data_IF_654726689256
#
_entry.id   IF_654726689256
#
_cell.length_a   1.000
_cell.length_b   1.000
_cell.length_c   1.000
_cell.angle_alpha   90.00
_cell.angle_beta   90.00
_cell.angle_gamma   90.00
#
_symmetry.space_group_name_H-M   'P 1'
#
loop_
_entity.id
_entity.type
_entity.pdbx_description
1 polymer ?
#
# COMPACT_ATOMS: atom_id res chain seq x y z
N UNK A 1 14.23 26.54 -26.69
CA UNK A 1 14.95 25.96 -25.73
C UNK A 1 13.98 25.45 -24.41
N UNK A 2 13.09 24.60 -24.88
CA UNK A 2 11.65 24.35 -24.31
C UNK A 2 12.17 23.68 -22.56
N UNK A 3 12.33 24.39 -21.89
CA UNK A 3 11.43 24.75 -20.52
C UNK A 3 11.35 23.29 -20.22
N UNK A 4 11.63 21.69 -19.69
CA UNK A 4 11.08 20.70 -19.49
C UNK A 4 10.39 20.70 -17.88
N UNK A 5 9.37 20.86 -18.26
CA UNK A 5 7.90 20.58 -17.18
C UNK A 5 8.40 19.67 -15.78
N UNK A 6 8.59 21.06 -14.90
CA UNK A 6 8.89 19.84 -13.52
C UNK A 6 7.99 19.40 -13.01
N UNK A 7 7.43 17.90 -12.83
CA UNK A 7 6.05 16.85 -12.88
C UNK A 7 6.48 17.48 -10.97
N UNK A 8 6.50 18.23 -10.44
CA UNK A 8 6.04 18.21 -8.89
C UNK A 8 5.13 17.55 -8.26
N UNK A 9 5.57 16.21 -8.32
CA UNK A 9 4.54 15.18 -7.80
C UNK A 9 4.69 15.57 -6.02
N UNK A 10 3.24 15.79 -5.40
CA UNK A 10 3.25 15.83 -4.11
C UNK A 10 3.69 14.99 -3.69
N UNK A 11 4.92 14.94 -2.71
CA UNK A 11 5.26 14.54 -1.25
C UNK A 11 4.53 13.23 -0.61
N UNK A 12 4.46 12.33 -0.69
CA UNK A 12 3.95 11.33 -0.58
C UNK A 12 3.99 11.12 1.28
N UNK A 13 2.94 11.19 2.08
CA UNK A 13 3.48 10.93 3.76
C UNK A 13 4.15 9.81 3.98
N UNK A 14 4.91 9.95 4.89
CA UNK A 14 5.93 8.83 5.32
C UNK A 14 5.02 8.55 6.70
N UNK A 15 4.64 6.99 7.30
CA UNK A 15 4.02 7.00 8.16
C UNK A 15 4.95 6.05 9.17
N UNK A 16 4.65 5.78 10.33
CA UNK A 16 5.69 5.31 11.55
C UNK A 16 5.35 3.96 12.23
N UNK A 17 5.82 3.07 12.57
CA UNK A 17 5.01 2.33 13.82
C UNK A 17 4.27 2.92 14.56
N UNK A 18 3.30 3.02 15.00
CA UNK A 18 2.40 2.82 16.47
C UNK A 18 1.73 4.12 15.77
N UNK A 19 1.53 5.11 15.01
CA UNK A 19 0.75 5.70 14.33
C UNK A 19 -0.44 5.08 13.89
N UNK A 20 -1.46 5.81 13.71
CA UNK A 20 -2.99 5.46 13.04
C UNK A 20 -2.91 5.30 12.00
N UNK A 21 -3.53 3.99 11.09
CA UNK A 21 -3.85 4.35 9.77
C UNK A 21 -4.75 5.17 9.04
N UNK A 22 -4.59 6.21 8.30
CA UNK A 22 -5.14 7.12 7.99
C UNK A 22 -7.04 6.36 7.00
N UNK A 23 -6.25 5.36 6.23
CA UNK A 23 -6.98 4.61 4.86
C UNK A 23 -6.51 3.28 5.04
N UNK A 24 -7.67 2.61 4.94
CA UNK A 24 -7.49 1.21 4.63
C UNK A 24 -7.14 1.37 2.85
N UNK A 25 -5.86 0.36 2.70
CA UNK A 25 -5.47 0.65 1.52
C UNK A 25 -4.07 -0.45 1.26
N UNK A 26 -3.41 -0.29 0.17
CA UNK A 26 -1.83 -1.01 -0.12
C UNK A 26 -0.72 -0.13 0.38
N UNK A 27 0.01 -0.33 1.28
CA UNK A 27 1.43 0.68 1.78
C UNK A 27 2.41 -0.04 1.74
N UNK A 28 3.37 0.64 0.48
CA UNK A 28 4.96 0.52 0.77
C UNK A 28 5.38 0.02 2.10
N UNK A 29 6.35 -1.24 2.51
CA UNK A 29 6.84 -0.67 3.67
C UNK A 29 8.48 -0.85 3.11
N UNK A 30 9.11 0.30 4.07
CA UNK A 30 10.55 0.26 3.80
C UNK A 30 11.26 -0.61 5.35
N UNK A 31 11.73 -1.68 5.25
CA UNK A 31 12.68 -1.98 6.37
C UNK A 31 14.12 -1.58 6.48
N UNK A 32 14.48 -1.34 7.38
CA UNK A 32 16.07 -0.46 7.68
C UNK A 32 17.27 -1.28 7.21
N UNK A 33 16.82 -2.67 7.42
CA UNK A 33 18.07 -3.90 6.87
C UNK A 33 17.72 -5.07 6.44
N UNK A 34 16.42 -5.79 7.11
CA UNK A 34 16.53 -6.84 7.17
C UNK A 34 15.36 -7.33 5.43
N UNK A 35 15.11 -6.88 4.68
CA UNK A 35 14.25 -6.90 3.57
C UNK A 35 14.10 -5.82 2.68
N UNK A 36 14.09 -6.21 1.04
CA UNK A 36 13.83 -5.14 0.31
C UNK A 36 12.48 -4.95 0.74
N UNK A 37 12.12 -3.15 0.10
CA UNK A 37 10.65 -2.74 0.41
C UNK A 37 9.30 -3.72 -0.51
N UNK A 38 8.50 -3.72 -0.19
CA UNK A 38 7.53 -4.05 -0.67
C UNK A 38 6.07 -3.90 -0.50
N UNK A 39 4.68 -4.13 -0.79
CA UNK A 39 3.49 -3.83 -0.36
C UNK A 39 3.11 -4.67 0.47
N UNK A 40 1.93 -4.25 1.44
CA UNK A 40 1.45 -4.63 2.54
C UNK A 40 -0.39 -4.23 2.40
N UNK A 41 -1.29 -4.83 2.31
CA UNK A 41 -2.65 -4.14 2.90
C UNK A 41 -2.95 -4.09 4.45
N UNK A 42 -3.06 -2.50 4.37
CA UNK A 42 -3.52 -2.22 5.92
C UNK A 42 -4.57 -1.63 6.26
N UNK A 43 -5.34 -1.95 7.30
CA UNK A 43 -6.91 -1.38 7.51
C UNK A 43 -7.18 0.25 8.19
N UNK A 44 -7.43 1.08 7.76
CA UNK A 44 -7.91 2.22 8.34
C UNK A 44 -8.00 2.06 9.83
N UNK A 45 -7.88 2.47 11.15
CA UNK A 45 -8.05 2.88 12.09
C UNK A 45 -7.41 2.06 13.28
N UNK A 46 -6.15 0.88 12.17
CA UNK A 46 -5.76 0.05 13.13
C UNK A 46 -4.77 0.82 13.50
N UNK A 47 -3.26 0.24 13.99
CA UNK A 47 -2.24 1.20 14.20
C UNK A 47 -1.11 0.72 13.21
N UNK A 48 -0.28 0.90 12.48
CA UNK A 48 1.07 0.63 12.07
C UNK A 48 1.91 -0.74 12.53
N UNK A 49 1.88 -1.84 12.32
CA UNK A 49 2.26 -2.46 12.93
C UNK A 49 4.04 -2.96 13.17
N UNK A 50 4.34 -2.91 14.21
CA UNK A 50 5.93 -3.36 14.42
C UNK A 50 6.79 -4.55 13.65
N UNK A 51 7.71 -4.62 13.33
CA UNK A 51 8.63 -5.98 12.63
C UNK A 51 9.06 -6.56 13.69
N UNK A 52 8.52 -7.62 13.85
CA UNK A 52 9.81 -8.40 14.83
C UNK A 52 11.22 -8.43 14.80
N UNK A 53 11.37 -7.88 13.60
CA UNK A 53 13.49 -8.67 13.60
C UNK A 53 13.63 -6.69 13.36
N UNK A 54 12.92 -5.73 12.95
CA UNK A 54 13.41 -4.61 12.78
C UNK A 54 13.08 -3.43 14.35
N UNK A 55 11.43 -4.27 14.39
CA UNK A 55 10.92 -3.44 15.43
C UNK A 55 10.10 -2.14 15.03
N UNK A 56 10.76 -0.77 15.68
CA UNK A 56 10.31 0.76 14.83
C UNK A 56 11.10 1.15 13.79
N UNK A 57 12.10 0.05 13.52
CA UNK A 57 12.77 1.11 11.89
C UNK A 57 12.38 0.52 10.97
N UNK A 58 11.14 0.91 10.55
CA UNK A 58 10.07 0.56 9.79
C UNK A 58 9.52 1.28 9.46
N UNK A 59 9.28 1.77 8.01
CA UNK A 59 8.11 3.01 7.66
C UNK A 59 7.37 2.80 6.52
N UNK A 60 6.35 3.30 6.63
CA UNK A 60 5.51 2.92 5.38
C UNK A 60 4.85 4.19 4.71
N UNK A 61 4.60 4.32 3.07
CA UNK A 61 4.29 5.21 2.31
C UNK A 61 3.00 5.02 1.41
N UNK A 62 1.89 5.54 1.53
CA UNK A 62 0.30 4.73 1.05
C UNK A 62 0.58 5.02 -0.60
N UNK A 63 0.59 3.96 -1.34
CA UNK A 63 0.76 3.41 -2.54
C UNK A 63 -1.02 3.42 -3.12
N UNK A 64 -1.56 3.23 -2.68
CA UNK A 64 -3.13 3.07 -3.22
C UNK A 64 -4.29 2.91 -2.26
N UNK A 65 -5.05 4.14 -1.84
CA UNK A 65 -6.11 3.82 -1.13
C UNK A 65 -7.21 2.94 -1.57
N UNK A 66 -7.64 2.13 -0.73
CA UNK A 66 -8.90 1.46 -0.71
C UNK A 66 -10.02 1.96 -0.35
N UNK A 67 -10.55 2.43 -0.52
CA UNK A 67 -12.20 3.36 -0.05
C UNK A 67 -13.30 1.90 0.64
N UNK A 68 -13.40 1.33 0.13
CA UNK A 68 -14.59 0.09 0.10
C UNK A 68 -13.87 -0.70 1.27
N UNK A 69 -13.00 -0.61 1.53
CA UNK A 69 -12.21 -1.87 2.85
C UNK A 69 -12.81 -1.61 4.10
N UNK A 70 -13.21 -0.02 4.39
CA UNK A 70 -13.66 0.19 5.58
C UNK A 70 -14.84 -0.47 6.30
N UNK A 71 -15.71 -1.36 4.99
CA UNK A 71 -16.79 -2.14 5.25
C UNK A 71 -16.39 -3.27 6.21
N UNK A 72 -17.02 -3.44 7.39
CA UNK A 72 -16.17 -4.97 7.87
C UNK A 72 -17.01 -6.19 7.43
N UNK A 73 -17.16 -6.31 5.76
CA UNK A 73 -18.25 -7.43 5.66
C UNK A 73 -16.89 -7.74 4.14
N UNK A 74 -15.35 -7.95 4.62
CA UNK A 74 -14.23 -8.01 3.73
C UNK A 74 -14.67 -9.35 3.23
N UNK A 75 -15.19 -9.08 1.82
CA UNK A 75 -15.65 -10.43 0.84
C UNK A 75 -14.28 -10.80 0.38
N UNK A 76 -13.71 -11.78 0.72
CA UNK A 76 -12.56 -12.30 -1.08
C UNK A 76 -13.28 -12.59 -2.27
N UNK A 77 -13.21 -11.98 -3.37
CA UNK A 77 -14.24 -12.69 -4.79
C UNK A 77 -13.06 -13.09 -5.43
N UNK A 78 -12.51 -13.82 -5.46
CA UNK A 78 -12.09 -14.24 -7.05
C UNK A 78 -12.09 -14.63 -8.15
N UNK A 79 -11.35 -13.20 -8.95
CA UNK A 79 -12.21 -13.36 -10.12
C UNK A 79 -11.06 -14.18 -11.34
N UNK A 80 -11.80 -15.47 -11.99
CA UNK A 80 -10.73 -15.42 -13.11
C UNK A 80 -10.16 -14.67 -13.72
N UNK A 81 -8.81 -14.49 -14.35
CA UNK A 81 -8.43 -13.83 -15.17
C UNK A 81 -9.30 -14.27 -16.64
N UNK A 82 -10.16 -13.88 -17.60
CA UNK A 82 -9.78 -14.49 -18.72
C UNK A 82 -8.91 -15.09 -19.73
N UNK A 83 -8.28 -15.93 -20.23
CA UNK A 83 -7.55 -16.13 -20.99
C UNK A 83 -7.70 -15.70 -22.51
N UNK A 84 -7.43 -15.15 -23.00
CA UNK A 84 -7.48 -14.23 -24.44
C UNK A 84 -8.12 -15.31 -25.63
N UNK A 85 -7.01 -16.07 -25.92
CA UNK A 85 -7.97 -17.10 -26.59
C UNK A 85 -9.40 -17.85 -25.97
N UNK A 86 -10.09 -17.65 -25.45
CA UNK A 86 -11.09 -18.32 -25.29
C UNK A 86 -12.65 -17.20 -25.62
N UNK A 87 -12.31 -16.17 -26.51
CA UNK A 87 -13.19 -14.90 -26.60
C UNK A 87 -13.52 -15.79 -28.45
N UNK A 88 -12.75 -16.49 -28.38
CA UNK A 88 -13.06 -17.55 -30.20
C UNK A 88 -14.14 -18.63 -30.33
N UNK A 89 -15.46 -18.55 -29.78
CA UNK A 89 -15.95 -20.11 -29.84
C UNK A 89 -17.61 -18.99 -30.66
#
# INVERSE_FOLDING_TARGET
>A
MTTADQYDSPEQPVFRVGDTIPKSGIYRVYHSAHRKPHEVTLLSKETFPPCMKCGHSVSFELVKAIPRLEDKDFQIRLYAIPDEESEAA
#
